data_IF_470238540251
#
_entry.id   IF_470238540251
#
_cell.length_a   1.000
_cell.length_b   1.000
_cell.length_c   1.000
_cell.angle_alpha   90.00
_cell.angle_beta   90.00
_cell.angle_gamma   90.00
#
_symmetry.space_group_name_H-M   'P 1'
#
loop_
_entity.id
_entity.type
_entity.pdbx_description
1 polymer ?
#
# COMPACT_ATOMS: atom_id res chain seq x y z
N UNK A 1 13.71 10.83 17.36
CA UNK A 1 14.78 11.79 15.97
C UNK A 1 13.28 12.08 15.27
N UNK A 2 13.49 12.84 14.04
CA UNK A 2 12.61 12.52 12.85
C UNK A 2 13.74 12.34 11.56
N UNK A 3 13.10 10.83 11.43
CA UNK A 3 14.08 10.27 10.38
C UNK A 3 14.06 11.11 8.81
N UNK A 4 15.15 11.22 8.55
CA UNK A 4 14.63 11.83 6.64
C UNK A 4 13.96 10.80 5.73
N UNK A 5 13.40 11.77 4.84
CA UNK A 5 12.87 10.70 3.53
C UNK A 5 13.38 9.41 3.41
N UNK A 6 14.88 9.98 3.13
CA UNK A 6 15.92 8.63 2.94
C UNK A 6 16.21 7.76 3.80
N UNK A 7 16.32 7.96 5.13
CA UNK A 7 16.06 6.76 5.79
C UNK A 7 14.88 6.49 6.16
N UNK A 8 13.68 6.54 5.85
CA UNK A 8 12.56 5.80 5.55
C UNK A 8 12.13 5.12 4.36
N UNK A 9 13.32 4.40 4.82
CA UNK A 9 13.13 3.05 3.29
C UNK A 9 12.42 2.16 3.43
N UNK A 10 11.35 1.59 2.47
CA UNK A 10 10.82 0.35 2.20
C UNK A 10 11.78 -0.48 1.72
N UNK A 11 11.43 -1.82 2.07
CA UNK A 11 12.43 -2.94 1.14
C UNK A 11 11.16 -4.27 1.09
N UNK A 12 11.09 -4.51 0.13
CA UNK A 12 10.06 -5.78 -0.06
C UNK A 12 11.15 -6.88 -0.26
N UNK A 13 11.38 -7.76 0.08
CA UNK A 13 11.94 -9.14 -0.52
C UNK A 13 11.32 -10.38 -0.58
N UNK A 14 11.39 -11.20 -1.40
CA UNK A 14 11.16 -12.36 -1.59
C UNK A 14 11.47 -13.47 -3.06
N UNK A 15 11.92 -14.67 -2.52
CA UNK A 15 12.39 -15.32 -3.98
C UNK A 15 11.64 -16.00 -4.51
N UNK A 16 11.96 -17.10 -5.53
CA UNK A 16 10.93 -17.64 -6.35
C UNK A 16 10.48 -19.10 -6.10
N UNK A 17 11.55 -19.62 -4.49
CA UNK A 17 11.43 -20.75 -4.01
C UNK A 17 10.46 -20.96 -2.69
N UNK A 18 10.12 -19.39 -2.23
CA UNK A 18 9.08 -19.09 -1.12
C UNK A 18 7.87 -18.51 -1.49
N UNK A 19 6.74 -18.92 -0.89
CA UNK A 19 5.32 -18.40 -0.97
C UNK A 19 5.24 -16.78 0.01
N UNK A 20 6.04 -16.85 0.35
CA UNK A 20 6.10 -15.32 1.35
C UNK A 20 6.82 -14.43 0.70
N UNK A 21 6.73 -13.32 0.55
CA UNK A 21 7.54 -11.74 0.95
C UNK A 21 7.63 -11.40 2.59
N UNK A 22 9.22 -10.94 2.71
CA UNK A 22 9.39 -9.91 3.54
C UNK A 22 8.96 -8.42 3.68
N UNK A 23 8.52 -7.60 4.23
CA UNK A 23 8.83 -6.31 4.01
C UNK A 23 9.20 -5.76 5.18
N UNK A 24 10.41 -5.35 5.15
CA UNK A 24 11.02 -4.36 6.24
C UNK A 24 10.43 -2.73 5.56
N UNK A 25 10.30 -2.02 6.80
CA UNK A 25 9.98 -0.46 6.74
C UNK A 25 10.25 0.30 7.71
N UNK A 26 11.01 1.28 7.16
CA UNK A 26 11.07 2.77 8.16
C UNK A 26 10.36 3.43 8.14
N UNK A 27 9.16 3.57 7.15
CA UNK A 27 7.64 4.44 6.76
C UNK A 27 7.03 4.35 7.71
N UNK A 28 6.67 5.68 8.51
CA UNK A 28 5.44 5.45 9.47
C UNK A 28 4.40 5.15 8.97
N UNK A 29 3.44 5.71 7.73
CA UNK A 29 2.64 5.88 6.86
C UNK A 29 2.29 4.13 6.73
N UNK A 30 3.78 3.57 5.94
CA UNK A 30 3.61 1.88 5.60
C UNK A 30 3.51 1.15 6.73
N UNK A 31 3.98 1.26 8.17
CA UNK A 31 4.10 0.91 9.20
C UNK A 31 2.61 0.32 9.52
N UNK A 32 1.39 1.72 9.69
CA UNK A 32 0.43 2.02 9.96
C UNK A 32 -0.74 1.36 9.20
N UNK A 33 -0.36 0.93 8.25
CA UNK A 33 -1.42 0.42 7.19
C UNK A 33 -0.96 -1.12 6.96
N UNK A 34 0.27 -1.41 7.69
CA UNK A 34 0.97 -2.84 7.50
C UNK A 34 0.35 -3.36 9.08
N UNK A 35 0.00 -2.53 10.12
CA UNK A 35 -0.49 -3.26 11.46
C UNK A 35 -2.05 -3.14 11.30
N UNK A 36 -2.54 -2.37 10.69
CA UNK A 36 -3.96 -2.62 10.34
C UNK A 36 -4.58 -3.57 9.87
N UNK A 37 -3.62 -4.17 8.91
CA UNK A 37 -3.57 -5.35 8.11
C UNK A 37 -3.65 -6.62 8.95
N UNK A 38 -2.46 -6.75 9.65
CA UNK A 38 -1.97 -7.54 10.67
C UNK A 38 -3.05 -7.66 11.97
N UNK A 39 -3.66 -6.71 12.39
CA UNK A 39 -5.33 -6.49 12.89
C UNK A 39 -5.97 -7.17 12.20
N UNK A 40 -6.20 -6.81 11.08
CA UNK A 40 -7.62 -7.37 10.63
C UNK A 40 -7.22 -8.57 10.08
N UNK A 41 -6.24 -8.87 8.86
CA UNK A 41 -6.07 -10.53 9.06
C UNK A 41 -4.64 -11.03 9.29
N UNK A 42 -4.69 -11.42 10.78
CA UNK A 42 -3.76 -11.85 11.15
C UNK A 42 -3.07 -13.16 10.81
N UNK A 43 -3.83 -14.38 10.10
CA UNK A 43 -3.71 -15.36 9.19
C UNK A 43 -3.10 -14.91 8.08
N UNK A 44 -3.17 -13.59 7.49
CA UNK A 44 -2.67 -13.46 6.14
C UNK A 44 -0.79 -12.45 6.35
N UNK A 45 -0.80 -11.37 7.12
CA UNK A 45 -0.01 -10.76 7.66
C UNK A 45 0.27 -10.69 8.96
N UNK A 46 1.70 -10.87 8.90
CA UNK A 46 2.38 -11.36 10.14
C UNK A 46 3.55 -10.83 10.43
N UNK A 47 3.51 -10.06 11.65
CA UNK A 47 4.77 -8.95 12.76
C UNK A 47 5.79 -10.14 13.07
N UNK A 48 7.14 -9.88 11.61
CA UNK A 48 7.85 -10.84 12.73
C UNK A 48 9.10 -10.32 13.34
N UNK A 49 9.30 -9.06 12.89
CA UNK A 49 10.26 -8.19 13.84
C UNK A 49 9.67 -6.88 14.11
N UNK A 50 10.44 -6.37 15.10
CA UNK A 50 10.16 -5.24 15.30
C UNK A 50 11.31 -4.15 16.19
N UNK A 51 11.82 -3.11 15.87
CA UNK A 51 12.46 -2.39 16.51
C UNK A 51 11.82 -0.87 16.77
N UNK A 52 12.58 0.05 17.84
CA UNK A 52 12.26 1.15 18.21
C UNK A 52 11.89 2.07 16.92
N UNK A 53 12.53 1.54 15.46
CA UNK A 53 12.76 2.16 14.49
C UNK A 53 11.66 1.87 13.28
N UNK A 54 12.23 0.46 13.22
CA UNK A 54 11.55 0.01 12.49
C UNK A 54 10.57 -1.44 12.59
N UNK A 55 9.87 -1.72 11.45
CA UNK A 55 9.29 -3.46 11.79
C UNK A 55 9.12 -3.76 10.16
N UNK A 56 9.09 -5.53 10.41
CA UNK A 56 9.41 -6.45 9.47
C UNK A 56 8.24 -7.29 9.35
N UNK A 57 7.16 -7.39 8.47
CA UNK A 57 6.17 -8.30 7.91
C UNK A 57 6.29 -9.09 7.26
N UNK A 58 5.99 -10.43 7.17
CA UNK A 58 5.71 -11.48 6.36
C UNK A 58 4.24 -11.81 6.12
N UNK A 59 3.68 -12.24 4.74
CA UNK A 59 2.58 -12.61 4.02
C UNK A 59 2.82 -13.12 2.41
N UNK A 60 1.73 -13.58 2.13
CA UNK A 60 1.62 -14.40 1.23
C UNK A 60 2.32 -13.52 -0.22
N UNK A 61 3.15 -13.84 -1.05
CA UNK A 61 3.99 -13.05 -2.38
C UNK A 61 3.18 -12.82 -3.18
N UNK A 62 1.51 -12.94 -3.48
CA UNK A 62 0.11 -13.06 -3.96
C UNK A 62 0.10 -11.38 -4.57
N UNK A 63 0.41 -11.12 -2.92
CA UNK A 63 -0.47 -9.33 -2.54
C UNK A 63 0.83 -8.54 -2.99
N UNK A 64 1.93 -8.40 -2.96
CA UNK A 64 2.84 -8.08 -4.21
C UNK A 64 2.18 -7.76 -5.75
N UNK A 65 1.93 -6.54 -5.78
CA UNK A 65 1.23 -6.12 -7.39
C UNK A 65 2.28 -5.70 -8.11
N UNK A 66 2.68 -5.53 -9.15
CA UNK A 66 3.54 -4.75 -10.01
C UNK A 66 2.86 -4.22 -11.27
N UNK A 67 2.18 -2.80 -10.62
CA UNK A 67 0.99 -2.24 -12.06
C UNK A 67 1.77 -2.03 -12.69
N UNK A 68 1.25 -1.67 -14.12
CA UNK A 68 1.45 -0.78 -14.95
C UNK A 68 1.10 0.74 -14.94
N UNK A 69 1.92 1.81 -15.03
CA UNK A 69 1.78 3.40 -14.98
C UNK A 69 0.31 3.36 -15.90
N UNK A 70 -0.18 4.32 -14.85
CA UNK A 70 -1.94 4.47 -15.69
C UNK A 70 -1.45 5.52 -16.41
N UNK A 71 -1.58 5.22 -17.88
CA UNK A 71 -1.91 6.56 -19.01
C UNK A 71 -2.95 6.13 -19.31
N UNK A 72 -3.83 7.55 -18.74
CA UNK A 72 -4.62 8.12 -18.62
C UNK A 72 -4.83 8.98 -20.02
N UNK A 73 -5.23 9.11 -20.66
CA UNK A 73 -5.03 10.22 -21.88
C UNK A 73 -6.11 11.40 -21.43
N UNK A 74 -5.44 12.94 -21.74
CA UNK A 74 -6.35 13.99 -21.05
C UNK A 74 -7.90 14.16 -21.78
N UNK A 75 -8.27 13.60 -22.39
CA UNK A 75 -9.47 13.61 -22.54
C UNK A 75 -10.45 12.25 -21.59
N UNK A 76 -9.82 10.84 -21.74
CA UNK A 76 -10.10 9.71 -20.52
C UNK A 76 -10.38 10.52 -19.20
N UNK A 77 -8.99 11.37 -18.70
CA UNK A 77 -9.27 12.20 -17.57
C UNK A 77 -10.68 13.04 -17.17
N UNK A 78 -10.61 13.82 -18.76
CA UNK A 78 -11.72 14.75 -18.43
C UNK A 78 -13.29 14.42 -18.70
N UNK A 79 -13.56 13.20 -19.15
CA UNK A 79 -14.57 12.46 -19.45
C UNK A 79 -14.84 11.89 -17.96
N UNK A 80 -14.05 10.91 -17.06
CA UNK A 80 -14.36 10.68 -15.79
C UNK A 80 -13.97 11.32 -15.16
N UNK A 81 -13.56 13.00 -15.27
CA UNK A 81 -14.32 14.32 -14.83
C UNK A 81 -15.70 14.84 -14.48
N UNK A 82 -16.14 14.83 -15.82
CA UNK A 82 -17.71 15.25 -16.19
C UNK A 82 -18.31 14.26 -15.74
N UNK A 83 -18.19 12.94 -15.33
CA UNK A 83 -18.75 11.48 -15.19
C UNK A 83 -18.96 11.36 -13.67
N UNK A 84 -17.92 11.71 -13.10
CA UNK A 84 -17.94 12.01 -11.43
C UNK A 84 -18.28 13.11 -10.83
N UNK A 85 -18.89 14.80 -11.89
CA UNK A 85 -19.84 15.84 -11.56
C UNK A 85 -21.04 15.55 -11.84
N UNK A 86 -21.61 15.01 -13.06
CA UNK A 86 -22.86 14.35 -13.46
C UNK A 86 -23.25 13.15 -11.88
N UNK A 87 -22.83 12.36 -11.27
CA UNK A 87 -23.60 11.71 -10.45
C UNK A 87 -23.32 12.38 -8.91
N UNK A 88 -22.12 13.32 -8.69
CA UNK A 88 -22.57 14.37 -7.67
C UNK A 88 -23.84 14.74 -7.57
N UNK A 89 -24.06 15.63 -9.13
CA UNK A 89 -25.25 16.46 -8.96
C UNK A 89 -26.69 15.90 -8.81
N UNK A 90 -26.56 14.47 -9.50
CA UNK A 90 -27.38 13.60 -9.15
C UNK A 90 -28.38 13.25 -7.96
N UNK A 91 -27.17 12.76 -7.07
CA UNK A 91 -27.03 12.43 -5.30
C UNK A 91 -27.50 13.26 -4.45
N UNK A 92 -27.37 14.98 -5.23
CA UNK A 92 -27.77 15.52 -4.21
C UNK A 92 -29.18 16.52 -5.05
N UNK A 93 -29.86 15.63 -5.74
CA UNK A 93 -31.68 15.99 -5.89
C UNK A 93 -32.14 14.83 -5.45
N UNK A 94 -31.84 13.59 -4.76
CA UNK A 94 -32.89 12.96 -3.74
C UNK A 94 -32.51 13.21 -2.18
#
# INVERSE_FOLDING_TARGET
>A
MKLSRYEQETIVNYNAGEQTATVYTRDKTVMRKLDTLVDEFPDIYKLTGQDKISKTYSFLKSYVNYRKPRRISKEQREQAREMMLKMNLSDSKQ
#
